data_IF_742231106291
#
_entry.id   IF_742231106291
#
_cell.length_a   1.000
_cell.length_b   1.000
_cell.length_c   1.000
_cell.angle_alpha   90.00
_cell.angle_beta   90.00
_cell.angle_gamma   90.00
#
_symmetry.space_group_name_H-M   'P 1'
#
loop_
_entity.id
_entity.type
_entity.pdbx_description
1 polymer ?
#
# COMPACT_ATOMS: atom_id res chain seq x y z
N UNK A 1 12.39 33.86 -30.98
CA UNK A 1 12.73 33.19 -30.74
C UNK A 1 11.91 31.60 -29.87
N UNK A 2 11.08 31.57 -30.87
CA UNK A 2 9.35 30.46 -30.14
C UNK A 2 9.75 30.51 -28.43
N UNK A 3 8.80 30.85 -27.92
CA UNK A 3 8.73 30.01 -26.33
C UNK A 3 7.99 28.80 -26.70
N UNK A 4 8.79 27.70 -26.52
CA UNK A 4 8.46 26.45 -26.11
C UNK A 4 7.02 26.35 -25.50
N UNK A 5 5.94 25.90 -25.99
CA UNK A 5 4.95 25.54 -25.10
C UNK A 5 5.08 24.58 -23.78
N UNK A 6 4.39 25.34 -22.63
CA UNK A 6 4.49 25.10 -21.05
C UNK A 6 3.85 24.31 -21.46
N UNK A 7 3.94 22.91 -20.93
CA UNK A 7 2.68 22.10 -20.51
C UNK A 7 2.13 22.63 -19.28
N UNK A 8 0.75 21.84 -19.02
CA UNK A 8 -0.15 22.04 -18.16
C UNK A 8 -0.19 21.14 -17.05
N UNK A 9 -0.01 20.80 -15.56
CA UNK A 9 -0.15 19.78 -15.03
C UNK A 9 -1.51 20.38 -13.62
N UNK A 10 -2.37 19.08 -13.10
CA UNK A 10 -2.94 19.38 -12.17
C UNK A 10 -2.75 18.97 -10.77
N UNK A 11 -2.42 19.40 -9.81
CA UNK A 11 -2.08 18.67 -8.61
C UNK A 11 -3.21 18.07 -7.79
N UNK A 12 -4.05 17.04 -7.65
CA UNK A 12 -5.00 16.21 -8.01
C UNK A 12 -5.17 16.42 -5.99
N UNK A 13 -6.14 16.30 -5.06
CA UNK A 13 -6.53 16.31 -3.71
C UNK A 13 -7.84 16.30 -3.90
N UNK A 14 -8.40 15.32 -2.72
CA UNK A 14 -9.77 15.27 -2.40
C UNK A 14 -9.70 16.43 -1.47
N UNK A 15 -10.93 17.32 -1.42
CA UNK A 15 -11.46 18.27 -0.09
C UNK A 15 -12.88 19.49 -0.65
N UNK A 16 -12.58 20.32 0.03
CA UNK A 16 -13.70 21.04 -0.33
C UNK A 16 -13.34 21.85 -1.63
N UNK A 17 -14.12 21.47 -2.83
CA UNK A 17 -14.26 22.32 -4.15
C UNK A 17 -14.30 24.05 -4.12
N UNK A 18 -15.41 24.40 -3.02
CA UNK A 18 -15.66 25.74 -3.21
C UNK A 18 -15.01 26.80 -1.67
N UNK A 19 -14.09 25.94 -1.12
CA UNK A 19 -13.23 26.03 -0.25
C UNK A 19 -12.02 26.96 -0.96
N UNK A 20 -11.70 27.85 -0.22
CA UNK A 20 -11.01 29.03 -0.18
C UNK A 20 -9.74 29.15 -0.44
N UNK A 21 -9.20 27.94 0.36
CA UNK A 21 -7.66 27.58 0.88
C UNK A 21 -7.76 25.49 0.53
N UNK A 22 -6.30 25.30 0.51
CA UNK A 22 -5.83 24.03 0.39
C UNK A 22 -5.92 23.20 2.60
N UNK A 23 -6.11 22.31 2.48
CA UNK A 23 -6.23 21.91 4.06
C UNK A 23 -4.56 21.76 3.96
N UNK A 24 -4.28 22.35 5.59
CA UNK A 24 -2.58 22.19 6.06
C UNK A 24 -1.77 20.76 5.41
N UNK A 25 -2.63 19.75 5.55
CA UNK A 25 -2.03 18.81 5.17
C UNK A 25 -1.99 18.66 3.34
N UNK A 26 -2.51 18.76 2.55
CA UNK A 26 -2.38 19.02 1.24
C UNK A 26 -1.60 20.28 0.92
N UNK A 27 -1.31 21.21 1.66
CA UNK A 27 -0.30 22.37 1.59
C UNK A 27 0.89 21.67 1.44
N UNK A 28 1.04 20.85 2.87
CA UNK A 28 2.22 20.66 3.54
C UNK A 28 2.89 19.38 2.34
N UNK A 29 2.12 18.71 1.39
CA UNK A 29 2.47 17.50 0.65
C UNK A 29 2.62 18.19 -0.90
N UNK A 30 1.44 18.67 -1.13
CA UNK A 30 1.63 19.52 -2.62
C UNK A 30 2.59 20.86 -2.31
N UNK A 31 2.45 21.63 -1.74
CA UNK A 31 2.85 22.62 -2.11
C UNK A 31 3.93 23.16 -2.58
N UNK A 32 5.75 22.06 -2.35
CA UNK A 32 6.59 22.17 -3.23
C UNK A 32 6.69 21.84 -4.20
N UNK A 33 5.51 21.23 -4.70
CA UNK A 33 5.42 20.49 -6.35
C UNK A 33 5.46 21.84 -7.41
N UNK A 34 4.16 23.02 -6.60
CA UNK A 34 3.79 23.81 -7.50
C UNK A 34 5.33 25.39 -7.96
N UNK A 35 6.68 24.68 -7.03
CA UNK A 35 7.80 25.90 -6.94
C UNK A 35 8.23 24.83 -7.94
N UNK A 36 8.40 23.54 -7.79
CA UNK A 36 9.19 22.40 -8.53
C UNK A 36 8.77 22.64 -10.17
N UNK A 37 7.49 22.16 -10.09
CA UNK A 37 6.72 22.40 -11.53
C UNK A 37 7.38 23.83 -12.21
N UNK A 38 7.05 25.18 -11.39
CA UNK A 38 7.15 26.51 -12.18
C UNK A 38 8.71 26.80 -12.50
N UNK A 39 10.00 26.11 -11.74
CA UNK A 39 11.55 25.84 -12.07
C UNK A 39 11.60 25.11 -13.37
N UNK A 40 10.86 24.28 -13.66
CA UNK A 40 10.77 23.26 -15.11
C UNK A 40 9.81 24.07 -16.30
N UNK A 41 9.52 25.84 -15.82
CA UNK A 41 8.48 25.91 -16.82
C UNK A 41 7.41 25.17 -17.07
N UNK A 42 6.45 23.92 -16.19
CA UNK A 42 5.44 23.75 -16.23
C UNK A 42 4.47 24.59 -15.48
N UNK A 43 3.52 25.04 -15.89
CA UNK A 43 1.96 25.58 -15.30
C UNK A 43 1.46 24.45 -14.33
N UNK A 44 1.42 24.55 -13.06
CA UNK A 44 0.87 23.53 -12.26
C UNK A 44 -0.24 24.12 -11.23
N UNK A 45 -1.41 23.65 -11.83
CA UNK A 45 -2.71 24.04 -11.58
C UNK A 45 -3.43 23.17 -9.91
N UNK A 46 -3.99 23.81 -9.12
CA UNK A 46 -4.86 22.91 -8.33
C UNK A 46 -6.17 22.36 -8.71
N UNK A 47 -6.14 21.36 -8.37
CA UNK A 47 -7.49 20.52 -8.84
C UNK A 47 -8.36 19.73 -7.39
N UNK A 48 -9.06 20.53 -7.14
CA UNK A 48 -10.02 19.95 -5.83
C UNK A 48 -10.89 18.96 -6.11
N UNK A 49 -10.92 17.70 -6.18
CA UNK A 49 -12.06 16.30 -6.18
C UNK A 49 -12.82 16.69 -5.06
N UNK A 50 -14.05 16.61 -5.56
CA UNK A 50 -15.21 16.17 -4.68
C UNK A 50 -15.89 15.49 -5.25
N UNK A 51 -16.97 14.65 -4.57
CA UNK A 51 -18.20 13.17 -5.24
C UNK A 51 -19.15 14.34 -6.12
N UNK A 52 -19.24 15.84 -5.60
CA UNK A 52 -20.73 16.25 -5.47
C UNK A 52 -20.32 17.43 -7.00
N UNK A 53 -19.01 17.42 -7.58
CA UNK A 53 -18.74 18.26 -8.28
C UNK A 53 -17.60 17.71 -9.58
N UNK A 54 -17.94 16.17 -9.53
CA UNK A 54 -17.49 15.30 -10.57
C UNK A 54 -17.19 16.19 -12.12
N UNK A 55 -18.41 16.32 -12.55
CA UNK A 55 -18.69 17.33 -14.15
C UNK A 55 -17.66 18.49 -14.44
N UNK A 56 -17.50 19.10 -13.24
CA UNK A 56 -16.44 20.42 -13.40
C UNK A 56 -15.17 20.18 -13.13
N UNK A 57 -14.75 19.00 -12.08
CA UNK A 57 -13.59 18.67 -12.05
C UNK A 57 -13.22 17.92 -13.31
N UNK A 58 -13.87 17.10 -13.75
CA UNK A 58 -13.64 17.12 -15.26
C UNK A 58 -13.48 17.52 -16.11
N UNK A 59 -14.24 18.82 -16.42
CA UNK A 59 -14.25 19.77 -17.15
C UNK A 59 -12.38 20.32 -16.99
N UNK A 60 -12.11 20.68 -16.02
CA UNK A 60 -11.10 21.43 -15.64
C UNK A 60 -9.65 20.41 -16.10
N UNK A 61 -10.03 19.05 -15.73
CA UNK A 61 -8.69 17.90 -15.97
C UNK A 61 -8.97 18.05 -17.45
N UNK A 62 -9.50 17.39 -18.60
CA UNK A 62 -9.39 17.65 -19.87
C UNK A 62 -9.12 19.15 -20.36
N UNK A 63 -9.03 19.99 -19.75
CA UNK A 63 -8.31 21.09 -20.31
C UNK A 63 -6.39 21.02 -19.73
N UNK A 64 -5.88 20.24 -19.48
CA UNK A 64 -4.54 20.10 -18.85
C UNK A 64 -4.03 18.85 -19.83
N UNK A 65 -2.82 18.82 -19.88
CA UNK A 65 -1.60 17.64 -20.63
C UNK A 65 -1.53 16.93 -19.49
N UNK A 66 -1.42 17.10 -18.40
CA UNK A 66 -1.41 15.52 -17.57
C UNK A 66 -2.09 16.06 -16.01
N UNK A 67 -2.37 14.95 -14.72
CA UNK A 67 -2.66 15.19 -13.50
C UNK A 67 -1.40 14.46 -12.95
N UNK A 68 -0.76 14.88 -11.49
CA UNK A 68 -0.64 14.68 -10.14
C UNK A 68 -1.87 14.24 -9.21
N UNK A 69 -1.75 12.61 -9.39
CA UNK A 69 -3.30 12.80 -8.01
C UNK A 69 -2.65 12.15 -7.05
N UNK A 70 -3.09 13.24 -5.62
CA UNK A 70 -2.53 12.31 -4.74
C UNK A 70 -4.28 12.42 -3.24
N UNK A 71 -4.43 11.18 -4.04
CA UNK A 71 -5.92 10.91 -2.97
C UNK A 71 -5.67 9.45 -2.28
N UNK A 72 -6.09 9.30 -0.99
CA UNK A 72 -6.31 7.85 -0.51
C UNK A 72 -7.34 6.79 -0.94
N UNK A 73 -6.86 5.57 -1.20
CA UNK A 73 -8.01 4.99 -1.51
C UNK A 73 -8.93 4.78 -0.99
N UNK A 74 -8.93 5.06 0.47
CA UNK A 74 -10.12 5.45 1.63
C UNK A 74 -9.93 7.07 2.74
N UNK A 75 -11.04 7.57 2.41
CA UNK A 75 -10.75 8.90 3.16
C UNK A 75 -11.97 9.40 3.32
N UNK A 76 -12.35 9.48 5.04
CA UNK A 76 -13.37 10.02 5.10
C UNK A 76 -14.68 9.36 4.87
N UNK A 77 -14.87 8.20 5.22
CA UNK A 77 -15.69 6.90 4.84
C UNK A 77 -15.86 6.76 3.40
N UNK A 78 -15.59 7.40 2.81
CA UNK A 78 -15.39 7.50 1.12
C UNK A 78 -14.18 6.48 0.29
N UNK A 79 -14.44 6.07 -0.73
CA UNK A 79 -13.47 5.34 -1.78
C UNK A 79 -13.10 6.25 -2.77
N UNK A 80 -12.16 5.96 -3.60
CA UNK A 80 -11.77 6.19 -4.54
C UNK A 80 -12.54 5.90 -6.15
N UNK A 81 -13.67 5.29 -6.10
CA UNK A 81 -14.43 4.27 -7.05
C UNK A 81 -14.85 5.46 -8.28
N UNK A 82 -15.66 6.80 -7.96
CA UNK A 82 -15.95 7.67 -8.88
C UNK A 82 -14.64 8.64 -9.11
N UNK A 83 -13.66 9.09 -8.64
CA UNK A 83 -12.48 9.28 -9.15
C UNK A 83 -11.84 8.35 -10.06
N UNK A 84 -11.43 6.98 -9.50
CA UNK A 84 -11.18 6.37 -10.60
C UNK A 84 -11.42 6.20 -12.30
N UNK A 85 -13.33 5.95 -12.01
CA UNK A 85 -13.87 6.00 -13.22
C UNK A 85 -13.64 7.33 -14.28
N UNK A 86 -13.55 8.66 -13.12
CA UNK A 86 -12.88 10.14 -13.98
C UNK A 86 -11.83 9.95 -14.86
N UNK A 87 -10.75 9.56 -13.85
CA UNK A 87 -9.57 9.40 -14.74
C UNK A 87 -9.60 8.36 -15.64
N UNK A 88 -9.53 7.41 -15.03
CA UNK A 88 -10.11 6.76 -16.72
C UNK A 88 -10.72 7.23 -17.68
N UNK A 89 -11.56 7.94 -18.06
CA UNK A 89 -12.15 8.89 -18.61
C UNK A 89 -11.13 9.70 -19.09
N UNK A 90 -10.74 10.83 -18.16
CA UNK A 90 -9.38 11.66 -18.93
C UNK A 90 -8.40 11.01 -19.80
N UNK A 91 -7.88 10.16 -19.03
CA UNK A 91 -6.58 9.34 -19.89
C UNK A 91 -7.20 9.06 -21.37
N UNK A 92 -8.38 8.38 -21.23
CA UNK A 92 -8.94 8.31 -22.49
C UNK A 92 -8.96 8.93 -23.53
N UNK A 93 -8.82 10.58 -22.87
CA UNK A 93 -8.73 11.57 -23.83
C UNK A 93 -8.08 12.13 -24.19
N UNK A 94 -6.33 11.39 -23.44
CA UNK A 94 -5.04 12.06 -23.97
C UNK A 94 -4.85 12.84 -22.63
N UNK A 95 -5.15 12.69 -21.54
CA UNK A 95 -4.45 13.43 -20.30
C UNK A 95 -3.80 12.47 -19.99
N UNK A 96 -2.07 12.45 -19.13
CA UNK A 96 -1.64 12.17 -18.53
C UNK A 96 -2.23 12.01 -17.42
N UNK A 97 -1.96 10.70 -16.25
CA UNK A 97 -2.41 10.62 -15.51
C UNK A 97 -1.05 9.97 -14.26
N UNK A 98 -0.43 10.15 -13.19
CA UNK A 98 0.44 10.26 -12.77
C UNK A 98 0.71 8.70 -12.44
N UNK A 99 -0.64 7.75 -11.80
CA UNK A 99 -0.81 6.57 -11.69
C UNK A 99 -2.24 6.33 -11.99
N UNK A 100 -2.39 5.36 -13.24
CA UNK A 100 -3.48 5.51 -13.85
C UNK A 100 -4.35 4.32 -13.27
N UNK A 101 -5.73 4.17 -12.63
CA UNK A 101 -6.44 3.32 -12.34
C UNK A 101 -6.32 2.03 -12.61
N UNK A 102 -5.86 1.94 -13.89
CA UNK A 102 -5.66 0.28 -14.23
C UNK A 102 -4.30 -0.01 -13.59
N UNK A 103 -3.70 0.52 -13.46
CA UNK A 103 -2.43 0.20 -12.75
C UNK A 103 -2.45 -0.32 -11.40
N UNK A 104 -3.02 1.05 -10.96
CA UNK A 104 -3.37 0.94 -9.34
C UNK A 104 -4.45 -0.49 -9.19
N UNK A 105 -5.22 -1.24 -10.08
CA UNK A 105 -5.72 -2.33 -9.79
C UNK A 105 -4.59 -3.36 -9.93
N UNK A 106 -3.84 -3.14 -10.86
CA UNK A 106 -3.35 -4.70 -10.65
C UNK A 106 -1.86 -4.42 -9.22
N UNK A 107 -1.30 -3.41 -8.99
CA UNK A 107 -0.57 -3.31 -8.12
C UNK A 107 -0.78 -2.74 -6.40
N UNK A 108 -1.78 -1.88 -6.67
CA UNK A 108 -2.30 -1.16 -5.28
C UNK A 108 -2.61 -1.93 -4.41
N UNK A 109 -3.07 -3.39 -4.86
CA UNK A 109 -4.19 -4.59 -3.89
C UNK A 109 -3.54 -5.38 -2.90
N UNK A 110 -3.83 -5.81 -2.04
CA UNK A 110 -3.02 -7.04 -1.26
C UNK A 110 -3.06 -7.92 -1.77
N UNK A 111 -3.87 -8.06 -3.57
CA UNK A 111 -3.86 -9.20 -4.50
C UNK A 111 -2.49 -9.35 -5.18
N UNK A 112 -1.60 -7.89 -5.05
CA UNK A 112 -0.45 -8.21 -5.37
C UNK A 112 0.64 -9.09 -4.57
N UNK A 113 0.53 -9.29 -3.64
CA UNK A 113 1.29 -10.13 -2.96
C UNK A 113 1.12 -11.26 -3.15
N UNK A 114 -0.12 -11.66 -3.49
CA UNK A 114 -0.66 -13.56 -3.91
C UNK A 114 -0.30 -13.48 -5.19
N UNK A 115 -0.20 -12.87 -6.13
CA UNK A 115 0.51 -12.54 -7.62
C UNK A 115 1.57 -12.63 -7.64
N UNK A 116 2.79 -12.20 -6.86
CA UNK A 116 3.93 -11.83 -6.71
C UNK A 116 4.78 -12.95 -5.67
N UNK A 117 4.00 -13.59 -5.02
CA UNK A 117 4.03 -14.87 -4.27
C UNK A 117 5.90 -15.56 -4.13
N UNK A 118 5.57 -15.90 -5.85
CA UNK A 118 6.52 -17.10 -6.01
C UNK A 118 8.29 -16.02 -6.42
N UNK A 119 7.87 -14.87 -6.26
CA UNK A 119 9.23 -13.53 -6.53
C UNK A 119 9.76 -14.23 -4.91
N UNK A 120 11.38 -13.26 -4.99
CA UNK A 120 12.24 -13.76 -4.12
C UNK A 120 11.96 -12.31 -2.59
N UNK A 121 10.74 -11.86 -3.26
CA UNK A 121 10.23 -11.24 -1.89
C UNK A 121 9.43 -12.04 -1.46
N UNK A 122 8.72 -12.83 -1.74
CA UNK A 122 7.30 -13.78 -1.63
C UNK A 122 7.09 -14.11 -0.29
N UNK A 123 6.36 -14.80 0.33
CA UNK A 123 6.24 -15.55 1.51
C UNK A 123 4.99 -16.16 1.02
N UNK A 124 4.72 -17.80 1.95
CA UNK A 124 3.61 -18.40 1.75
C UNK A 124 2.26 -17.84 2.07
N UNK A 125 1.64 -17.13 0.95
CA UNK A 125 0.67 -16.31 0.80
C UNK A 125 -0.13 -16.83 0.21
N UNK A 126 -1.87 -16.99 0.57
CA UNK A 126 -2.85 -17.49 0.33
C UNK A 126 -3.95 -15.85 -0.17
N UNK A 127 -4.80 -16.25 -1.22
CA UNK A 127 -6.07 -15.75 -1.16
C UNK A 127 -7.50 -16.23 -1.79
N UNK A 128 -8.02 -15.66 -0.62
CA UNK A 128 -9.45 -15.97 -0.62
C UNK A 128 -10.90 -14.93 -1.51
N UNK A 129 -11.31 -15.87 -2.82
CA UNK A 129 -12.31 -15.00 -3.52
C UNK A 129 -13.60 -14.72 -2.50
N UNK A 130 -14.29 -15.57 -1.46
CA UNK A 130 -15.46 -15.62 -1.18
C UNK A 130 -15.02 -16.00 0.27
N UNK A 131 -16.11 -15.81 1.11
CA UNK A 131 -16.57 -16.29 2.55
C UNK A 131 -16.49 -17.80 2.82
N UNK A 132 -16.53 -18.41 1.62
CA UNK A 132 -17.16 -20.45 1.68
C UNK A 132 -15.52 -20.53 1.00
N UNK A 133 -14.38 -19.86 0.38
CA UNK A 133 -13.01 -20.31 0.19
C UNK A 133 -12.75 -20.24 1.65
N UNK A 134 -12.75 -19.16 2.30
CA UNK A 134 -12.15 -18.68 2.99
C UNK A 134 -12.48 -19.70 4.90
N UNK A 135 -13.44 -20.03 4.46
CA UNK A 135 -14.09 -20.68 5.54
C UNK A 135 -13.53 -22.21 5.59
N UNK A 136 -13.18 -22.84 4.24
CA UNK A 136 -12.84 -24.52 3.94
C UNK A 136 -11.80 -24.09 4.01
N UNK A 137 -10.79 -23.33 3.71
CA UNK A 137 -9.18 -23.33 3.39
C UNK A 137 -8.68 -22.97 4.45
N UNK A 138 -8.60 -21.71 5.10
CA UNK A 138 -8.33 -21.05 6.49
C UNK A 138 -7.97 -21.85 7.41
N UNK A 139 -8.54 -22.44 8.01
CA UNK A 139 -8.19 -23.03 9.12
C UNK A 139 -7.64 -24.05 9.00
N UNK A 140 -7.39 -24.46 8.20
CA UNK A 140 -6.09 -25.75 7.86
C UNK A 140 -5.00 -25.06 7.92
N UNK A 141 -5.02 -23.80 6.90
CA UNK A 141 -3.51 -22.90 7.18
C UNK A 141 -3.33 -22.59 8.57
N UNK A 142 -4.03 -22.33 9.33
CA UNK A 142 -4.11 -21.43 10.46
C UNK A 142 -3.52 -22.84 11.63
N UNK A 143 -4.22 -24.01 11.90
CA UNK A 143 -3.65 -25.05 12.54
C UNK A 143 -2.14 -25.08 12.05
N UNK A 144 -1.97 -25.40 10.61
CA UNK A 144 -0.52 -25.57 10.21
C UNK A 144 0.66 -24.79 11.07
N UNK A 145 0.80 -23.26 10.93
CA UNK A 145 1.44 -22.45 11.46
C UNK A 145 1.03 -21.98 13.12
N UNK A 146 -0.12 -22.39 13.39
CA UNK A 146 -0.62 -21.69 15.00
C UNK A 146 -0.89 -20.22 14.82
N UNK A 147 -0.23 -19.28 13.79
CA UNK A 147 -0.80 -18.03 13.78
C UNK A 147 -0.69 -17.92 11.95
N UNK A 148 -1.81 -16.66 11.41
CA UNK A 148 -1.31 -16.06 10.63
C UNK A 148 -1.68 -14.44 10.28
N UNK A 149 -1.88 -13.95 9.71
CA UNK A 149 -2.03 -12.62 9.33
C UNK A 149 -2.98 -12.56 7.94
N UNK A 150 -4.25 -12.22 8.60
CA UNK A 150 -5.61 -11.67 7.48
C UNK A 150 -5.42 -10.39 6.86
N UNK A 151 -5.78 -9.86 5.98
CA UNK A 151 -5.09 -8.84 5.32
C UNK A 151 -6.61 -8.35 4.18
N UNK A 152 -7.52 -7.70 4.58
CA UNK A 152 -8.28 -7.09 3.27
C UNK A 152 -7.83 -6.43 2.18
N UNK A 153 -7.87 -6.63 0.65
CA UNK A 153 -6.97 -6.54 -0.54
C UNK A 153 -6.95 -4.78 -0.64
N UNK A 154 -8.12 -3.93 0.03
CA UNK A 154 -8.19 -2.77 -0.44
C UNK A 154 -8.63 -2.29 0.94
N UNK A 155 -7.12 -1.19 1.49
CA UNK A 155 -7.30 -0.46 2.56
C UNK A 155 -5.94 0.04 3.09
N UNK A 156 -5.42 0.78 3.89
CA UNK A 156 -4.61 1.86 4.34
C UNK A 156 -4.69 1.68 5.62
N UNK A 157 -2.93 1.71 6.21
CA UNK A 157 -3.12 2.38 7.61
C UNK A 157 -3.70 1.13 8.09
N UNK A 158 -3.08 -0.06 8.55
CA UNK A 158 -3.51 -1.57 9.06
C UNK A 158 -4.81 -1.83 8.89
N UNK A 159 -5.88 -0.80 8.81
CA UNK A 159 -7.54 -1.49 8.44
C UNK A 159 -7.65 -2.26 7.93
N UNK A 160 -8.63 -3.40 8.82
CA UNK A 160 -8.87 -5.07 7.84
C UNK A 160 -7.68 -5.82 7.93
N UNK A 161 -6.20 -5.53 8.96
CA UNK A 161 -5.36 -6.56 8.90
C UNK A 161 -5.62 -6.70 10.14
N UNK A 162 -5.12 -8.73 10.10
CA UNK A 162 -5.60 -8.83 11.28
C UNK A 162 -4.63 -10.04 12.02
N UNK A 163 -4.07 -10.01 12.76
CA UNK A 163 -3.32 -11.25 13.60
C UNK A 163 -4.22 -12.16 13.68
N UNK A 164 -4.23 -13.55 13.38
CA UNK A 164 -4.96 -14.21 14.15
C UNK A 164 -4.24 -15.47 14.72
N UNK A 165 -4.37 -15.95 16.06
CA UNK A 165 -3.59 -16.64 16.64
C UNK A 165 -4.22 -17.58 17.44
N UNK A 166 -4.07 -18.85 17.29
CA UNK A 166 -4.46 -20.23 18.49
C UNK A 166 -4.51 -19.93 19.76
N UNK A 167 -5.64 -20.06 20.61
CA UNK A 167 -5.08 -19.84 22.12
C UNK A 167 -4.74 -21.11 22.47
N UNK A 168 -5.03 -22.22 22.33
CA UNK A 168 -4.60 -23.52 22.32
C UNK A 168 -4.43 -24.00 20.72
N UNK A 169 -3.39 -25.17 20.74
CA UNK A 169 -3.57 -25.77 19.13
C UNK A 169 -4.27 -27.41 19.68
N UNK A 170 -5.25 -27.47 18.17
CA UNK A 170 -6.38 -28.43 18.42
C UNK A 170 -5.80 -29.92 18.98
N UNK A 171 -6.29 -30.40 19.96
CA UNK A 171 -6.24 -31.36 20.29
C UNK A 171 -6.06 -32.95 19.36
N UNK A 172 -4.87 -33.51 18.99
CA UNK A 172 -4.38 -34.74 18.05
C UNK A 172 -3.18 -33.83 17.36
N UNK A 173 -2.34 -34.74 16.80
CA UNK A 173 -0.99 -33.97 15.65
C UNK A 173 -2.13 -33.94 14.27
N UNK A 174 -3.15 -34.39 14.05
CA UNK A 174 -3.74 -33.90 12.93
C UNK A 174 -5.18 -33.17 12.62
N UNK A 175 -5.83 -32.73 14.46
CA UNK A 175 -7.12 -31.86 14.28
C UNK A 175 -6.30 -30.67 13.80
N UNK A 176 -7.38 -30.60 13.39
CA UNK A 176 -7.65 -29.23 11.79
C UNK A 176 -8.87 -28.19 13.48
N UNK A 177 -8.19 -26.62 13.26
CA UNK A 177 -9.66 -25.80 13.77
C UNK A 177 -10.44 -25.92 13.11
N UNK A 178 -11.31 -26.28 13.72
CA UNK A 178 -13.17 -25.56 13.38
C UNK A 178 -13.45 -24.40 13.97
N UNK A 179 -14.75 -24.38 13.48
CA UNK A 179 -15.40 -22.68 13.94
C UNK A 179 -15.91 -22.65 15.45
N UNK A 180 -15.86 -23.70 16.17
CA UNK A 180 -15.85 -23.19 17.63
C UNK A 180 -14.74 -22.94 18.00
N UNK A 181 -13.28 -23.35 17.55
CA UNK A 181 -11.98 -23.23 18.52
C UNK A 181 -11.89 -21.79 18.54
N UNK A 182 -11.30 -21.63 19.90
CA UNK A 182 -11.02 -20.00 20.01
C UNK A 182 -9.75 -19.40 19.70
N UNK A 183 -9.89 -18.50 19.10
CA UNK A 183 -8.47 -17.62 18.36
C UNK A 183 -8.11 -16.23 19.09
N UNK A 184 -7.10 -15.81 19.22
CA UNK A 184 -6.69 -14.43 19.49
C UNK A 184 -6.70 -13.61 18.26
N UNK A 185 -7.11 -12.47 18.51
CA UNK A 185 -7.13 -11.78 17.59
C UNK A 185 -6.76 -10.08 17.87
N UNK A 186 -5.35 -9.75 16.79
CA UNK A 186 -5.65 -8.36 17.10
C UNK A 186 -5.14 -7.26 15.36
N UNK A 187 -5.98 -6.36 16.54
CA UNK A 187 -5.97 -5.59 14.75
C UNK A 187 -4.80 -4.62 14.56
N UNK A 188 -4.14 -4.34 13.56
CA UNK A 188 -2.79 -3.82 13.05
C UNK A 188 -3.61 -1.84 13.05
N UNK A 189 -4.97 -1.82 13.16
CA UNK A 189 -4.85 -0.42 13.41
C UNK A 189 -5.02 0.02 14.67
N UNK A 190 -5.08 -0.93 15.69
CA UNK A 190 -5.02 -0.38 17.37
C UNK A 190 -3.29 -0.25 17.34
N UNK A 191 -3.62 0.82 18.40
CA UNK A 191 -1.99 0.80 18.18
C UNK A 191 -1.22 0.79 19.61
N UNK A 192 -2.28 0.22 20.56
CA UNK A 192 -2.47 0.18 22.08
C UNK A 192 -2.23 -1.47 21.59
N UNK A 193 -2.72 -2.47 21.02
CA UNK A 193 -2.36 -3.71 20.87
C UNK A 193 -2.85 -4.59 21.55
N UNK A 194 -4.76 -4.11 21.75
CA UNK A 194 -5.30 -4.68 22.19
C UNK A 194 -5.69 -5.91 21.38
N UNK A 195 -5.86 -6.88 21.98
CA UNK A 195 -6.36 -8.42 22.17
C UNK A 195 -7.56 -9.21 22.34
N UNK A 196 -8.09 -9.50 21.52
CA UNK A 196 -9.57 -10.12 21.75
C UNK A 196 -9.92 -11.74 21.42
N UNK A 197 -10.59 -12.57 22.27
CA UNK A 197 -10.61 -14.33 22.12
C UNK A 197 -12.03 -13.94 21.49
N UNK A 198 -12.19 -15.24 20.48
CA UNK A 198 -13.75 -15.52 20.09
C UNK A 198 -13.36 -16.93 18.91
N UNK A 199 -14.59 -17.24 19.19
CA UNK A 199 -14.11 -18.82 18.17
C UNK A 199 -14.30 -17.76 16.38
N UNK A 200 -13.47 -18.94 15.99
CA UNK A 200 -12.85 -18.96 14.68
C UNK A 200 -14.18 -18.46 13.65
N UNK A 201 -15.30 -19.36 13.74
CA UNK A 201 -16.37 -19.04 13.02
C UNK A 201 -17.23 -17.63 13.00
N UNK A 202 -17.25 -17.02 14.09
CA UNK A 202 -17.38 -15.66 14.40
C UNK A 202 -16.41 -14.74 13.73
N UNK A 203 -14.94 -15.33 13.43
CA UNK A 203 -13.79 -14.15 13.01
C UNK A 203 -14.32 -14.48 11.81
N UNK A 204 -14.77 -15.52 11.13
CA UNK A 204 -14.93 -16.02 9.53
C UNK A 204 -15.92 -14.65 8.95
N UNK A 205 -16.83 -14.87 10.08
CA UNK A 205 -18.33 -14.06 9.85
C UNK A 205 -17.90 -12.59 9.58
N UNK A 206 -16.72 -12.09 10.86
CA UNK A 206 -16.87 -11.14 10.23
C UNK A 206 -16.02 -10.59 9.49
N UNK A 207 -15.42 -11.48 8.79
CA UNK A 207 -15.00 -11.10 7.29
C UNK A 207 -15.36 -10.97 6.14
N UNK A 208 -16.92 -11.22 6.52
CA UNK A 208 -17.24 -11.22 6.00
C UNK A 208 -17.68 -10.22 4.63
N UNK A 209 -17.70 -9.06 5.70
CA UNK A 209 -18.15 -7.83 4.55
C UNK A 209 -16.88 -6.83 3.93
N UNK A 210 -15.83 -7.79 4.14
CA UNK A 210 -14.57 -7.80 3.49
C UNK A 210 -14.04 -8.17 2.08
N UNK A 211 -15.09 -9.31 1.65
CA UNK A 211 -15.16 -9.49 0.19
C UNK A 211 -16.47 -8.67 -0.53
N UNK A 212 -17.36 -8.51 0.04
CA UNK A 212 -18.45 -7.45 -0.51
C UNK A 212 -17.46 -5.86 -1.38
N UNK A 213 -16.64 -5.17 -0.14
CA UNK A 213 -16.10 -3.85 -0.77
C UNK A 213 -14.55 -4.24 -1.16
N UNK A 214 -13.71 -5.01 -0.38
CA UNK A 214 -12.42 -5.40 -0.92
C UNK A 214 -11.86 -6.17 -2.08
N UNK A 215 -13.00 -7.19 -2.32
CA UNK A 215 -13.30 -8.36 -3.01
C UNK A 215 -12.35 -9.62 -2.96
N UNK A 216 -11.23 -9.78 -2.23
CA UNK A 216 -10.85 -10.77 -1.23
C UNK A 216 -10.17 -10.44 -0.30
N UNK A 217 -9.57 -11.76 0.55
CA UNK A 217 -8.89 -11.67 1.64
C UNK A 217 -7.69 -12.34 0.96
N UNK A 218 -6.60 -11.71 2.04
CA UNK A 218 -5.22 -12.60 1.35
C UNK A 218 -4.93 -12.60 2.89
N UNK A 219 -4.00 -13.79 3.01
CA UNK A 219 -3.18 -14.55 4.30
C UNK A 219 -1.87 -14.79 4.18
N UNK A 220 -0.56 -14.36 5.32
CA UNK A 220 0.55 -14.43 5.25
C UNK A 220 0.65 -14.58 6.53
N UNK A 221 2.10 -15.44 6.68
CA UNK A 221 2.78 -16.12 7.50
C UNK A 221 2.85 -14.70 8.56
N UNK A 222 2.98 -14.61 9.88
CA UNK A 222 3.33 -13.51 11.03
C UNK A 222 4.96 -13.57 10.89
N UNK A 223 5.40 -12.63 10.42
CA UNK A 223 7.37 -12.23 10.40
C UNK A 223 7.96 -12.33 11.39
N UNK A 224 8.75 -12.88 11.95
CA UNK A 224 9.09 -12.97 13.48
C UNK A 224 9.97 -11.96 13.91
N UNK A 225 10.43 -11.27 12.79
CA UNK A 225 11.38 -10.01 12.72
C UNK A 225 10.80 -8.59 12.36
N UNK A 226 9.12 -8.44 12.66
CA UNK A 226 8.13 -7.40 12.59
C UNK A 226 8.57 -6.44 13.75
N UNK A 227 9.29 -6.73 14.70
CA UNK A 227 9.60 -5.98 15.86
C UNK A 227 11.51 -4.72 15.46
N UNK A 228 12.19 -5.55 14.34
CA UNK A 228 13.17 -4.96 13.81
C UNK A 228 12.44 -3.78 12.78
N UNK A 229 10.95 -3.68 12.68
CA UNK A 229 10.37 -2.21 11.85
C UNK A 229 10.58 -2.85 10.03
N UNK A 230 10.30 -1.89 9.35
CA UNK A 230 9.89 -2.16 7.97
C UNK A 230 10.41 -1.46 7.26
N UNK A 231 10.83 -1.52 6.09
CA UNK A 231 11.70 -0.50 5.15
C UNK A 231 10.56 -0.06 4.40
N UNK A 232 10.49 1.13 3.88
CA UNK A 232 9.83 1.58 3.01
C UNK A 232 10.83 2.58 2.04
N UNK A 233 10.45 1.56 0.46
CA UNK A 233 11.51 1.93 -0.76
C UNK A 233 10.85 2.85 -1.65
N UNK A 234 11.03 3.93 -1.80
CA UNK A 234 10.47 5.15 -2.78
C UNK A 234 10.87 4.59 -4.10
N UNK A 235 9.61 4.38 -5.22
CA UNK A 235 9.99 4.50 -5.97
C UNK A 235 9.73 5.72 -7.27
N UNK A 236 10.38 6.01 -8.65
CA UNK A 236 9.95 6.78 -9.29
C UNK A 236 10.10 5.70 -10.85
N UNK A 237 8.71 5.61 -11.30
CA UNK A 237 8.61 3.99 -12.43
C UNK A 237 9.80 2.46 -11.75
N UNK A 238 10.30 2.47 -12.05
CA UNK A 238 11.43 0.95 -11.80
C UNK A 238 12.42 1.89 -11.07
N UNK A 239 12.78 3.05 -10.71
CA UNK A 239 13.92 3.46 -10.03
C UNK A 239 13.51 3.50 -8.53
N UNK A 240 14.63 3.18 -7.72
CA UNK A 240 14.56 3.33 -6.27
C UNK A 240 14.97 5.10 -6.08
N UNK A 241 14.40 5.79 -5.58
CA UNK A 241 14.68 7.05 -5.41
C UNK A 241 14.88 7.20 -3.62
N UNK A 242 14.83 6.37 -2.84
CA UNK A 242 15.00 6.43 -1.41
C UNK A 242 14.59 5.73 -0.56
N UNK A 243 15.15 5.33 0.63
CA UNK A 243 14.51 4.54 1.43
C UNK A 243 13.83 5.56 3.10
N UNK A 244 12.97 4.60 3.40
CA UNK A 244 12.42 4.91 5.36
C UNK A 244 12.35 3.76 6.04
N UNK A 245 13.05 3.88 7.14
CA UNK A 245 12.84 2.81 8.10
C UNK A 245 11.92 3.47 9.19
N UNK A 246 10.62 2.36 9.54
CA UNK A 246 9.83 2.82 9.91
C UNK A 246 9.43 1.58 11.15
N UNK A 247 8.97 1.87 11.97
CA UNK A 247 8.27 0.79 13.19
C UNK A 247 7.12 0.98 13.93
N UNK A 248 6.35 0.10 12.75
CA UNK A 248 4.69 0.19 12.53
C UNK A 248 4.49 -1.12 14.04
N UNK A 249 4.17 -0.41 15.07
CA UNK A 249 3.45 -1.44 16.15
C UNK A 249 2.77 -2.20 16.04
N UNK A 250 1.91 -2.17 14.54
CA UNK A 250 0.26 -2.91 14.68
C UNK A 250 1.02 -4.62 14.61
N UNK A 251 0.19 -5.05 15.33
CA UNK A 251 0.34 -6.60 15.61
C UNK A 251 1.14 -6.94 16.32
N UNK A 252 2.10 -6.36 16.93
CA UNK A 252 3.56 -6.41 18.33
C UNK A 252 2.33 -5.99 19.66
N UNK A 253 3.08 -7.41 20.21
CA UNK A 253 2.64 -7.05 21.75
C UNK A 253 2.68 -5.74 22.30
N UNK A 254 2.50 -5.35 23.11
CA UNK A 254 1.70 -4.14 23.97
C UNK A 254 3.34 -4.61 24.81
N UNK A 255 4.22 -3.45 24.69
CA UNK A 255 5.40 -3.18 25.39
C UNK A 255 5.03 -2.11 26.07
N UNK A 256 6.01 -2.69 27.84
CA UNK A 256 5.62 -1.53 29.08
C UNK A 256 6.79 -0.24 28.57
N UNK A 257 7.35 -0.22 27.85
CA UNK A 257 8.31 0.72 27.33
C UNK A 257 7.66 1.31 26.35
N UNK A 258 7.01 2.92 26.56
CA UNK A 258 6.87 3.76 25.21
C UNK A 258 7.64 4.40 24.80
N UNK A 259 8.92 4.01 25.10
CA UNK A 259 9.93 4.33 23.92
C UNK A 259 9.78 4.94 22.37
N UNK A 260 9.42 6.13 21.88
CA UNK A 260 8.56 6.72 21.05
C UNK A 260 9.83 6.05 19.97
N UNK A 261 9.56 5.41 18.63
CA UNK A 261 10.23 5.21 18.01
C UNK A 261 11.08 6.12 17.31
N UNK A 262 12.21 5.59 16.41
CA UNK A 262 12.64 7.17 15.86
C UNK A 262 11.83 7.70 14.98
N UNK A 263 12.15 8.98 15.02
CA UNK A 263 11.29 9.77 13.80
C UNK A 263 11.74 9.50 12.62
N UNK A 264 10.69 8.93 11.31
CA UNK A 264 11.21 7.60 10.66
C UNK A 264 11.84 9.30 9.23
N UNK A 265 13.63 9.11 9.13
CA UNK A 265 14.05 9.74 8.55
C UNK A 265 14.23 8.92 7.48
N UNK A 266 14.06 10.17 5.91
CA UNK A 266 14.47 9.40 4.63
C UNK A 266 15.93 9.51 4.40
N UNK A 267 16.42 8.09 3.96
CA UNK A 267 17.92 7.67 3.86
C UNK A 267 17.88 7.96 1.65
N UNK A 268 18.71 8.53 1.33
CA UNK A 268 19.13 8.43 -0.06
C UNK A 268 19.03 7.01 -0.86
N UNK A 269 19.21 7.19 -2.09
CA UNK A 269 19.24 5.52 -2.59
C UNK A 269 20.85 5.18 -2.79
N UNK A 270 21.51 5.88 -2.71
CA UNK A 270 22.97 5.39 -1.97
C UNK A 270 23.39 5.04 -1.15
N UNK A 271 22.40 4.57 0.06
CA UNK A 271 22.39 4.63 1.00
C UNK A 271 22.93 3.06 1.63
N UNK A 272 24.13 3.09 2.17
CA UNK A 272 24.70 1.74 2.13
C UNK A 272 24.50 0.01 2.98
N UNK A 273 23.49 0.84 3.94
CA UNK A 273 23.08 -0.20 4.44
C UNK A 273 21.11 -0.86 3.57
N UNK A 274 20.66 -0.42 2.31
CA UNK A 274 19.86 -1.00 1.84
C UNK A 274 20.33 -1.20 0.29
N UNK A 275 21.64 -0.95 -0.20
CA UNK A 275 21.87 -1.64 -1.11
C UNK A 275 21.95 -2.95 -1.98
N UNK A 276 21.87 -3.71 -0.81
CA UNK A 276 21.63 -5.45 -1.13
C UNK A 276 19.89 -4.82 -2.29
N UNK A 277 18.95 -4.75 -1.04
CA UNK A 277 17.30 -4.64 -0.61
C UNK A 277 17.12 -3.71 -2.31
N UNK A 278 17.84 -2.28 -2.36
CA UNK A 278 18.00 -1.91 -3.91
C UNK A 278 18.31 -2.67 -5.15
N UNK A 279 19.26 -3.27 -4.78
CA UNK A 279 19.51 -3.84 -6.39
C UNK A 279 18.49 -5.15 -6.75
N UNK A 280 18.51 -5.98 -5.77
CA UNK A 280 17.26 -6.93 -5.61
C UNK A 280 15.57 -6.80 -6.59
N UNK A 281 15.56 -5.14 -5.81
CA UNK A 281 14.25 -4.27 -6.44
C UNK A 281 14.31 -3.65 -7.99
N UNK A 282 16.10 -3.16 -8.05
CA UNK A 282 15.74 -2.91 -9.51
C UNK A 282 15.95 -4.20 -10.08
N UNK A 283 16.85 -4.71 -10.18
CA UNK A 283 17.92 -5.65 -10.96
C UNK A 283 16.72 -6.95 -11.46
N UNK A 284 15.87 -7.60 -10.41
CA UNK A 284 15.32 -8.53 -9.81
C UNK A 284 13.47 -8.55 -9.79
N UNK A 285 13.39 -7.66 -8.58
CA UNK A 285 11.87 -8.14 -8.50
C UNK A 285 10.58 -7.16 -8.88
N UNK A 286 10.97 -5.96 -9.77
CA UNK A 286 10.26 -4.53 -10.06
C UNK A 286 10.25 -5.42 -11.59
N UNK A 287 10.99 -5.59 -12.45
CA UNK A 287 10.96 -6.26 -13.39
C UNK A 287 10.39 -7.76 -13.73
N UNK A 288 10.31 -8.37 -12.59
CA UNK A 288 9.53 -9.82 -12.73
C UNK A 288 8.08 -9.27 -12.25
N UNK A 289 7.85 -8.58 -11.41
CA UNK A 289 6.48 -8.17 -11.42
C UNK A 289 6.12 -7.53 -12.31
N UNK A 290 6.17 -6.82 -12.84
CA UNK A 290 6.17 -5.81 -14.10
C UNK A 290 5.58 -6.94 -14.99
N UNK A 291 6.09 -7.85 -15.55
CA UNK A 291 6.20 -8.87 -16.83
C UNK A 291 4.86 -9.87 -16.02
N UNK A 292 4.41 -9.97 -15.10
CA UNK A 292 3.73 -11.07 -14.11
C UNK A 292 2.25 -10.21 -14.15
N UNK A 293 2.31 -8.76 -14.10
CA UNK A 293 1.15 -8.34 -14.09
C UNK A 293 1.24 -7.57 -15.51
N UNK A 294 1.52 -7.36 -16.48
CA UNK A 294 1.62 -6.89 -17.48
C UNK A 294 1.62 -5.57 -17.75
N UNK A 295 2.41 -4.81 -17.12
CA UNK A 295 2.44 -3.33 -16.81
C UNK A 295 4.06 -3.24 -17.45
N UNK A 296 4.31 -2.07 -17.94
CA UNK A 296 5.29 -1.42 -18.79
C UNK A 296 5.82 -0.72 -17.68
N UNK A 297 7.28 -0.38 -17.84
CA UNK A 297 7.60 0.66 -17.26
C UNK A 297 6.86 2.27 -17.00
N UNK A 298 6.96 2.84 -18.23
CA UNK A 298 5.98 3.69 -18.35
C UNK A 298 5.04 4.20 -18.00
N UNK A 299 3.94 2.93 -17.71
CA UNK A 299 2.66 2.94 -16.70
C UNK A 299 3.10 2.92 -15.59
N UNK A 300 4.34 2.69 -15.03
CA UNK A 300 4.57 2.41 -13.45
C UNK A 300 4.31 4.15 -13.23
N UNK A 301 3.71 4.37 -11.85
CA UNK A 301 3.65 5.26 -11.52
C UNK A 301 4.59 6.29 -10.88
N UNK A 302 4.54 7.05 -11.43
CA UNK A 302 5.43 8.39 -11.42
C UNK A 302 6.43 8.16 -9.81
N UNK A 303 5.35 7.60 -8.62
CA UNK A 303 5.88 8.19 -7.68
C UNK A 303 4.67 6.92 -6.97
N UNK A 304 5.61 5.71 -5.82
CA UNK A 304 4.84 4.21 -5.44
C UNK A 304 6.13 4.62 -3.97
N UNK A 305 5.64 3.36 -3.72
CA UNK A 305 6.66 2.96 -2.37
C UNK A 305 6.17 1.24 -2.24
N UNK A 306 7.14 0.72 -1.86
CA UNK A 306 7.32 -0.91 -1.42
C UNK A 306 7.20 -0.68 -0.13
N UNK A 307 6.59 -2.01 0.77
CA UNK A 307 6.86 -1.57 2.26
C UNK A 307 7.54 -3.07 2.17
N UNK A 308 9.02 -3.41 2.91
CA UNK A 308 9.71 -4.60 3.08
C UNK A 308 9.79 -4.94 4.12
N UNK A 309 9.11 -5.96 4.97
CA UNK A 309 9.41 -6.54 6.51
C UNK A 309 10.57 -7.50 6.61
N UNK A 310 11.39 -7.69 7.24
CA UNK A 310 12.55 -8.45 7.53
C UNK A 310 12.13 -10.06 7.80
N UNK A 311 13.05 -10.63 6.73
CA UNK A 311 12.23 -11.68 6.81
C UNK A 311 13.54 -12.78 7.85
N UNK A 312 13.45 -13.96 7.73
CA UNK A 312 14.18 -15.08 8.00
C UNK A 312 15.97 -14.66 7.48
N UNK A 313 17.09 -14.58 8.39
CA UNK A 313 18.26 -14.38 7.92
C UNK A 313 18.60 -15.53 7.06
N UNK A 314 19.28 -15.33 6.30
CA UNK A 314 20.49 -16.49 5.08
C UNK A 314 20.81 -17.13 6.11
N UNK A 315 21.45 -18.71 6.08
CA UNK A 315 22.59 -19.00 6.93
C UNK A 315 23.82 -18.09 6.92
N UNK A 316 24.27 -17.54 5.97
CA UNK A 316 25.31 -16.72 6.09
C UNK A 316 25.02 -15.14 7.10
N UNK A 317 23.84 -15.44 7.98
CA UNK A 317 23.38 -14.19 8.72
C UNK A 317 22.85 -12.83 8.09
N UNK A 318 22.25 -12.42 6.35
CA UNK A 318 22.36 -11.75 5.63
C UNK A 318 20.70 -11.65 6.35
N UNK A 319 20.50 -10.06 5.54
CA UNK A 319 19.23 -10.16 5.89
C UNK A 319 17.99 -10.50 4.52
N UNK A 320 17.22 -10.87 4.33
CA UNK A 320 16.37 -11.23 3.88
C UNK A 320 14.83 -10.27 4.01
N UNK A 321 14.01 -9.82 2.47
CA UNK A 321 12.93 -9.02 2.77
C UNK A 321 11.98 -9.93 2.09
N UNK A 322 10.46 -9.26 3.29
CA UNK A 322 9.32 -9.84 2.35
C UNK A 322 8.33 -8.54 2.23
N UNK A 323 8.20 -9.01 1.10
CA UNK A 323 6.82 -7.79 0.86
C UNK A 323 5.32 -7.46 1.57
N UNK A 324 5.24 -6.56 2.20
CA UNK A 324 4.04 -6.11 2.85
C UNK A 324 2.93 -6.05 1.85
N UNK A 325 3.27 -4.54 1.63
CA UNK A 325 2.58 -4.11 1.07
C UNK A 325 3.27 -3.00 -0.12
N UNK A 326 2.20 -2.46 -1.30
CA UNK A 326 2.63 -1.49 -2.04
C UNK A 326 1.41 -0.42 -2.11
N UNK A 327 2.06 1.03 -1.58
CA UNK A 327 1.37 2.30 -2.20
C UNK A 327 1.89 2.83 -3.27
N UNK A 328 0.01 3.07 -3.99
CA UNK A 328 0.64 3.22 -5.61
C UNK A 328 -0.46 5.09 -5.43
N UNK A 329 -0.87 5.16 -3.96
CA UNK A 329 -1.37 6.36 -4.33
C UNK A 329 -1.73 7.00 -2.91
N UNK A 330 -1.48 8.48 -3.46
CA UNK A 330 -1.39 9.53 -2.26
C UNK A 330 0.12 8.95 -1.57
N UNK A 331 1.19 8.39 -2.38
CA UNK A 331 2.33 8.70 -2.24
C UNK A 331 3.15 9.53 -1.93
N UNK A 332 4.27 9.77 -0.97
CA UNK A 332 4.72 11.33 -0.32
C UNK A 332 5.82 10.42 0.68
N UNK A 333 7.00 11.00 0.97
CA UNK A 333 7.50 12.46 0.31
C UNK A 333 8.36 12.42 -1.12
N UNK A 334 8.49 13.12 -1.83
CA UNK A 334 9.39 13.19 -3.10
C UNK A 334 10.48 13.43 -2.41
N UNK A 335 11.74 12.39 -2.20
CA UNK A 335 12.90 12.52 -2.09
C UNK A 335 13.75 14.26 -2.61
N UNK A 336 14.10 15.15 -1.66
CA UNK A 336 14.54 16.15 -2.27
C UNK A 336 15.43 16.12 -2.70
N UNK A 337 16.16 14.97 -3.11
CA UNK A 337 17.42 14.46 -3.86
C UNK A 337 16.70 13.04 -4.89
N UNK A 338 15.07 13.18 -5.38
CA UNK A 338 15.16 12.40 -6.48
C UNK A 338 14.96 12.83 -7.87
N UNK A 339 15.32 14.12 -7.57
CA UNK A 339 15.98 15.13 -9.45
C UNK A 339 17.67 14.98 -9.01
N UNK A 340 18.57 13.97 -8.97
CA UNK A 340 20.09 13.70 -9.19
C UNK A 340 20.16 12.90 -10.77
#
# INVERSE_FOLDING_TARGET
MAVTASGKVGLLWRGDRHGEAMSPRAEAMLGPLFAAFSELNVTAEAVVYADDAVAEVREQLLALDGVVVWVNPIQDGSTRAGLDALLREVAGHGVWVSAHPDVIAKMGTKEVLFQTRDLGWGTDTDRYESIEEFTKRFPARLGRDGVRVVKQARGNGGNGVWKVELVAGPTGADAEPDTDTLVRLQHAQDRGGATQEMHLGGFIQRCRDYFAWSGCLIDQPLLGRLAGGMIRCYLVHDEVVGFCHQWPRGLLAPTPDDSQPPRPAMEPPDAPAHQVLRSALERQWVPQMQALLNVDTESLPVIWDADFLYGPKTEAGDDTYVLCEINVSAVWPYPPDASA
#
